data_IF_063977158986
#
_entry.id   IF_063977158986
#
_cell.length_a   1.000
_cell.length_b   1.000
_cell.length_c   1.000
_cell.angle_alpha   90.00
_cell.angle_beta   90.00
_cell.angle_gamma   90.00
#
_symmetry.space_group_name_H-M   'P 1'
#
loop_
_entity.id
_entity.type
_entity.pdbx_description
1 polymer ?
#
# COMPACT_ATOMS: atom_id res chain seq x y z
N UNK A 1 -51.76 15.35 -40.00
CA UNK A 1 -50.62 14.09 -40.41
C UNK A 1 -50.55 14.83 -38.70
N UNK A 2 -50.30 14.65 -37.67
CA UNK A 2 -49.36 15.22 -36.59
C UNK A 2 -48.69 14.27 -35.63
N UNK A 3 -47.16 14.74 -35.68
CA UNK A 3 -46.17 13.75 -35.43
C UNK A 3 -46.12 14.02 -33.87
N UNK A 4 -46.62 13.54 -33.01
CA UNK A 4 -46.06 13.77 -31.42
C UNK A 4 -44.39 13.35 -31.47
N UNK A 5 -43.29 14.23 -31.05
CA UNK A 5 -42.64 14.28 -30.76
C UNK A 5 -42.24 13.40 -29.03
N UNK A 6 -41.77 12.59 -28.97
CA UNK A 6 -42.17 11.39 -27.02
C UNK A 6 -40.44 12.11 -27.18
N UNK A 7 -40.32 13.36 -25.81
CA UNK A 7 -39.13 13.81 -25.38
C UNK A 7 -38.84 12.45 -23.92
N UNK A 8 -37.69 11.59 -24.44
CA UNK A 8 -37.38 10.52 -23.53
C UNK A 8 -36.66 11.52 -22.40
N UNK A 9 -36.86 11.76 -21.05
CA UNK A 9 -36.52 12.18 -20.04
C UNK A 9 -35.32 11.51 -19.74
N UNK A 10 -34.36 11.48 -19.81
CA UNK A 10 -32.91 10.42 -19.32
C UNK A 10 -32.91 10.84 -17.51
N UNK A 11 -33.65 9.92 -16.63
CA UNK A 11 -33.19 9.68 -15.43
C UNK A 11 -31.95 9.29 -15.42
N UNK A 12 -31.25 10.72 -14.67
CA UNK A 12 -29.76 10.00 -14.18
C UNK A 12 -29.99 9.47 -12.57
N UNK A 13 -29.86 8.45 -12.59
CA UNK A 13 -30.14 7.35 -11.41
C UNK A 13 -28.45 7.95 -10.66
N UNK A 14 -28.44 8.97 -9.90
CA UNK A 14 -27.53 8.64 -8.91
C UNK A 14 -27.91 7.95 -7.76
N UNK A 15 -27.00 6.44 -7.91
CA UNK A 15 -26.92 5.37 -6.94
C UNK A 15 -25.70 6.00 -5.75
N UNK A 16 -26.16 6.71 -4.95
CA UNK A 16 -25.70 6.68 -3.43
C UNK A 16 -25.71 5.33 -2.91
N UNK A 17 -24.31 4.66 -3.25
CA UNK A 17 -24.33 3.93 -1.96
C UNK A 17 -24.11 4.32 -0.65
N UNK A 18 -25.04 4.43 -0.14
CA UNK A 18 -25.19 5.04 1.19
C UNK A 18 -24.77 3.22 2.26
N UNK A 19 -23.71 3.33 2.02
CA UNK A 19 -23.29 1.81 3.32
C UNK A 19 -24.08 2.55 4.55
N UNK A 20 -24.27 1.90 5.13
CA UNK A 20 -24.88 1.86 6.47
C UNK A 20 -24.18 1.37 7.18
N UNK A 21 -22.81 1.98 7.61
CA UNK A 21 -22.22 1.42 8.98
C UNK A 21 -22.67 1.78 10.43
N UNK A 22 -23.13 0.57 11.00
CA UNK A 22 -23.74 0.54 12.08
C UNK A 22 -22.40 0.87 13.14
N UNK A 23 -22.49 1.77 13.79
CA UNK A 23 -21.46 2.58 14.89
C UNK A 23 -21.45 1.74 15.94
N UNK A 24 -20.63 0.49 15.58
CA UNK A 24 -20.00 -0.53 16.82
C UNK A 24 -18.89 0.80 17.64
N UNK A 25 -19.27 0.38 18.90
CA UNK A 25 -17.94 0.79 19.59
C UNK A 25 -16.99 0.29 19.62
N UNK A 26 -16.24 0.92 18.43
CA UNK A 26 -14.91 0.21 18.31
C UNK A 26 -13.86 0.50 19.08
N UNK A 27 -13.26 0.08 19.96
CA UNK A 27 -12.17 -0.21 20.43
C UNK A 27 -11.06 1.00 19.60
N UNK A 28 -10.84 2.08 19.84
CA UNK A 28 -9.80 2.76 19.18
C UNK A 28 -8.40 2.38 19.47
N UNK A 29 -7.72 1.70 17.81
CA UNK A 29 -6.70 1.08 18.24
C UNK A 29 -5.64 1.92 18.50
N UNK A 30 -4.92 1.86 19.77
CA UNK A 30 -4.12 2.96 20.57
C UNK A 30 -2.68 3.33 19.71
N UNK A 31 -2.27 4.07 18.77
CA UNK A 31 -1.60 4.15 18.44
C UNK A 31 -0.47 4.70 18.56
N UNK A 32 -0.23 5.66 20.01
CA UNK A 32 0.65 5.92 20.70
C UNK A 32 1.49 4.22 21.51
N UNK A 33 0.22 3.92 21.84
CA UNK A 33 0.69 2.38 22.50
C UNK A 33 1.75 1.16 21.58
N UNK A 34 1.33 1.41 20.37
CA UNK A 34 2.08 0.58 19.30
C UNK A 34 3.16 1.61 18.99
N UNK A 35 3.49 3.03 18.57
CA UNK A 35 4.92 3.43 18.43
C UNK A 35 6.06 3.05 19.46
N UNK A 36 5.45 3.30 20.86
CA UNK A 36 6.04 3.21 21.96
C UNK A 36 6.57 1.55 22.00
N UNK A 37 5.91 0.50 21.64
CA UNK A 37 6.10 -0.73 21.59
C UNK A 37 7.45 -0.85 20.51
N UNK A 38 7.26 -0.29 19.33
CA UNK A 38 7.99 0.02 18.21
C UNK A 38 9.52 0.02 18.75
N UNK A 39 9.36 1.43 20.06
CA UNK A 39 10.62 2.23 20.26
C UNK A 39 11.80 1.10 21.28
N UNK A 40 10.55 0.65 21.82
CA UNK A 40 10.94 -0.09 23.14
C UNK A 40 11.48 -1.49 22.47
N UNK A 41 11.17 -1.97 21.31
CA UNK A 41 11.73 -3.16 20.58
C UNK A 41 13.24 -2.25 20.07
N UNK A 42 13.15 -1.30 19.01
CA UNK A 42 14.06 -0.74 18.44
C UNK A 42 15.29 -0.56 18.90
N UNK A 43 14.99 -0.21 20.79
CA UNK A 43 16.32 -0.31 22.55
C UNK A 43 16.76 -1.44 22.40
N UNK A 44 15.60 -2.16 22.49
CA UNK A 44 16.32 -3.54 22.64
C UNK A 44 17.14 -4.22 21.60
N UNK A 45 16.67 -4.12 20.27
CA UNK A 45 17.33 -5.13 19.18
C UNK A 45 18.77 -4.26 19.31
N UNK A 46 18.59 -2.97 19.56
CA UNK A 46 20.09 -2.22 19.28
C UNK A 46 21.06 -2.65 20.44
N UNK A 47 20.81 -3.06 21.51
CA UNK A 47 21.71 -3.33 22.38
C UNK A 47 21.93 -5.23 22.16
N UNK A 48 21.21 -5.88 21.10
CA UNK A 48 21.13 -6.93 21.12
C UNK A 48 22.31 -7.34 19.95
N UNK A 49 22.35 -6.29 19.05
CA UNK A 49 22.96 -5.60 17.55
C UNK A 49 24.72 -5.37 18.37
N UNK A 50 24.54 -4.72 19.14
CA UNK A 50 25.96 -4.28 19.96
C UNK A 50 26.29 -5.63 21.05
N UNK A 51 25.84 -6.46 21.28
CA UNK A 51 26.58 -7.43 21.43
C UNK A 51 26.60 -9.00 20.71
N UNK A 52 25.96 -8.67 19.87
CA UNK A 52 26.22 -9.89 18.45
C UNK A 52 26.25 -8.87 17.20
N UNK A 53 27.30 -7.94 16.86
CA UNK A 53 26.88 -7.26 14.85
C UNK A 53 26.74 -8.37 14.54
N UNK A 54 26.96 -9.44 14.32
CA UNK A 54 26.35 -10.47 12.75
C UNK A 54 24.96 -11.32 12.79
N UNK A 55 24.20 -10.79 14.08
CA UNK A 55 22.71 -11.15 14.10
C UNK A 55 21.84 -10.72 12.74
N UNK A 56 21.64 -11.39 11.96
CA UNK A 56 20.70 -11.06 10.54
C UNK A 56 19.55 -10.55 10.93
N UNK A 57 18.94 -11.83 12.14
CA UNK A 57 17.58 -11.83 13.09
C UNK A 57 17.34 -10.22 13.35
N UNK A 58 18.80 -9.70 13.88
CA UNK A 58 18.38 -8.53 15.10
C UNK A 58 18.64 -7.12 14.20
N UNK A 59 19.36 -7.30 12.99
CA UNK A 59 19.22 -6.58 11.94
C UNK A 59 17.28 -6.21 11.14
N UNK A 60 17.63 -7.46 11.06
CA UNK A 60 16.17 -7.43 10.31
C UNK A 60 15.01 -6.59 10.71
N UNK A 61 15.01 -7.35 12.35
CA UNK A 61 13.58 -7.06 12.84
C UNK A 61 14.06 -5.53 13.46
N UNK A 62 14.92 -4.86 13.94
CA UNK A 62 15.75 -3.65 13.60
C UNK A 62 14.60 -2.49 12.63
N UNK A 63 15.44 -3.17 11.93
CA UNK A 63 14.82 -2.63 10.55
C UNK A 63 13.43 -2.31 10.03
N UNK A 64 12.63 -3.13 10.48
CA UNK A 64 11.44 -3.74 10.41
C UNK A 64 10.71 -2.26 11.52
N UNK A 65 11.41 -2.32 12.57
CA UNK A 65 10.80 -1.09 13.70
C UNK A 65 11.06 -0.43 13.27
N UNK A 66 12.29 0.26 12.53
CA UNK A 66 12.51 1.73 12.16
C UNK A 66 11.80 2.21 10.84
N UNK A 67 11.42 1.04 9.99
CA UNK A 67 10.48 1.52 8.93
C UNK A 67 9.26 1.52 9.48
N UNK A 68 8.45 0.85 10.39
CA UNK A 68 7.19 1.07 11.37
C UNK A 68 7.42 2.79 12.00
N UNK A 69 8.21 2.91 12.12
CA UNK A 69 8.71 4.18 12.93
C UNK A 69 8.47 5.55 12.04
N UNK A 70 8.55 4.91 10.47
CA UNK A 70 8.76 6.19 9.95
C UNK A 70 10.33 6.81 8.94
N UNK A 71 11.18 5.93 10.30
CA UNK A 71 12.98 6.25 10.12
C UNK A 71 13.82 5.55 8.79
N UNK A 72 12.87 5.80 7.60
CA UNK A 72 12.96 4.72 6.36
C UNK A 72 14.94 5.20 6.52
N UNK A 73 15.32 5.79 6.17
CA UNK A 73 17.10 6.01 6.01
C UNK A 73 17.64 5.02 6.97
N UNK A 74 16.74 4.80 8.51
CA UNK A 74 17.56 4.03 9.89
C UNK A 74 17.30 2.65 9.56
N UNK A 75 16.26 2.27 8.84
CA UNK A 75 15.78 0.40 8.15
C UNK A 75 16.27 0.50 6.80
N UNK A 76 16.49 1.52 5.87
CA UNK A 76 17.47 0.99 4.83
C UNK A 76 18.56 0.22 5.17
N UNK A 77 19.81 1.73 5.80
CA UNK A 77 20.60 0.97 6.23
C UNK A 77 20.93 -0.28 7.66
N UNK A 78 20.06 -0.73 8.14
CA UNK A 78 19.70 -1.94 8.68
C UNK A 78 19.39 -3.42 7.81
N UNK A 79 19.16 -3.17 6.34
CA UNK A 79 18.63 -4.38 5.65
C UNK A 79 19.96 -4.23 4.73
N UNK A 80 20.31 -2.81 4.20
CA UNK A 80 21.81 -3.20 3.47
C UNK A 80 22.46 -3.46 4.47
N UNK A 81 22.90 -3.74 5.68
CA UNK A 81 23.91 -4.41 6.59
C UNK A 81 23.87 -5.72 6.95
N UNK A 82 22.24 -6.09 6.29
CA UNK A 82 21.54 -7.76 6.50
C UNK A 82 22.47 -8.19 5.15
N UNK A 83 22.70 -7.49 4.33
CA UNK A 83 22.92 -7.97 2.91
C UNK A 83 24.73 -7.78 2.78
N UNK A 84 25.27 -6.93 3.32
CA UNK A 84 26.69 -6.92 3.60
C UNK A 84 27.17 -8.35 4.53
N UNK A 85 26.26 -8.88 4.97
CA UNK A 85 26.44 -10.20 6.07
C UNK A 85 26.81 -11.21 5.26
N UNK A 86 25.11 -11.32 4.94
CA UNK A 86 25.22 -12.02 3.60
C UNK A 86 24.22 -11.53 2.64
N UNK A 87 25.16 -11.71 1.49
CA UNK A 87 24.86 -11.22 0.00
C UNK A 87 24.00 -12.03 -0.66
N UNK A 88 23.69 -13.78 -0.73
CA UNK A 88 22.77 -14.03 -0.80
C UNK A 88 21.43 -13.32 -0.60
N UNK A 89 21.08 -12.92 0.24
CA UNK A 89 20.00 -11.50 1.02
C UNK A 89 19.29 -10.87 -0.07
N UNK A 90 20.07 -10.50 -0.90
CA UNK A 90 19.81 -9.27 -1.70
C UNK A 90 18.69 -10.09 -2.63
N UNK A 91 19.09 -10.56 -3.61
CA UNK A 91 17.58 -10.97 -4.30
C UNK A 91 16.33 -11.48 -3.70
N UNK A 92 16.43 -11.50 -2.26
CA UNK A 92 15.19 -12.07 -1.32
C UNK A 92 14.88 -11.07 -0.86
N UNK A 93 15.07 -9.41 -0.49
CA UNK A 93 15.02 -8.30 0.27
C UNK A 93 14.01 -7.23 -0.21
N UNK A 94 12.65 -7.66 -0.09
CA UNK A 94 12.23 -6.66 -0.80
C UNK A 94 11.51 -6.11 0.13
N UNK A 95 11.65 -5.69 1.79
CA UNK A 95 11.95 -5.08 2.29
C UNK A 95 12.45 -3.90 2.15
N UNK A 96 13.68 -4.08 1.59
CA UNK A 96 15.04 -2.68 1.26
C UNK A 96 14.25 -1.81 -0.08
N UNK A 97 13.73 -2.52 -0.59
CA UNK A 97 12.90 -2.12 -1.87
C UNK A 97 11.97 -0.74 -1.51
N UNK A 98 10.90 -1.50 -0.32
CA UNK A 98 9.86 -0.62 -0.30
C UNK A 98 10.85 0.62 0.55
N UNK A 99 11.75 0.29 2.05
CA UNK A 99 12.20 1.29 2.24
C UNK A 99 13.03 2.34 1.18
N UNK A 100 13.45 1.84 0.28
CA UNK A 100 13.76 2.95 -1.28
C UNK A 100 12.46 3.90 -1.58
N UNK A 101 11.63 2.97 -1.58
CA UNK A 101 10.42 3.62 -2.11
C UNK A 101 10.13 4.61 -1.31
N UNK A 102 10.25 4.65 0.26
CA UNK A 102 10.28 6.01 0.59
C UNK A 102 10.56 7.08 1.06
N UNK A 103 12.38 6.41 0.45
CA UNK A 103 13.21 7.17 0.47
C UNK A 103 13.06 8.17 -1.11
N UNK A 104 12.21 7.93 -1.69
CA UNK A 104 12.12 8.50 -3.32
C UNK A 104 13.38 7.95 -4.20
N UNK A 105 13.88 6.87 -3.95
CA UNK A 105 14.48 6.48 -4.58
C UNK A 105 14.32 4.94 -5.43
N UNK A 106 13.65 6.14 -6.17
CA UNK A 106 12.40 5.01 -6.96
C UNK A 106 13.33 4.06 -8.28
N UNK A 107 14.19 4.44 -8.70
CA UNK A 107 14.79 3.48 -9.58
C UNK A 107 15.99 2.06 -8.56
N UNK A 108 16.92 2.61 -7.77
CA UNK A 108 16.75 1.44 -7.14
C UNK A 108 16.01 0.21 -5.95
N UNK A 109 14.61 1.70 -5.70
CA UNK A 109 13.43 0.81 -5.33
C UNK A 109 12.80 -0.41 -6.73
N UNK A 110 12.67 0.08 -7.82
CA UNK A 110 12.39 -0.61 -8.71
C UNK A 110 13.22 -2.26 -8.98
N UNK A 111 14.55 -1.01 -8.87
CA UNK A 111 15.60 -2.63 -9.05
C UNK A 111 15.52 -3.66 -8.56
N UNK A 112 15.22 -3.50 -7.05
CA UNK A 112 14.85 -4.38 -6.17
C UNK A 112 13.64 -5.27 -6.28
N UNK A 113 12.88 -4.79 -6.59
CA UNK A 113 11.70 -5.44 -6.89
C UNK A 113 11.88 -6.40 -7.97
N UNK A 114 12.94 -5.99 -9.00
CA UNK A 114 12.98 -6.60 -10.47
C UNK A 114 13.62 -8.01 -10.04
N UNK A 115 15.05 -8.06 -9.01
CA UNK A 115 15.46 -8.89 -8.77
C UNK A 115 14.91 -9.79 -7.68
N UNK A 116 14.17 -9.40 -6.92
CA UNK A 116 12.83 -9.94 -5.99
C UNK A 116 12.06 -11.17 -6.94
N UNK A 117 11.57 -10.80 -8.18
CA UNK A 117 10.92 -11.52 -9.04
C UNK A 117 11.71 -12.76 -9.62
N UNK A 118 12.76 -12.68 -9.62
CA UNK A 118 13.68 -14.06 -10.21
C UNK A 118 13.67 -15.05 -8.87
N UNK A 119 13.96 -14.45 -7.89
CA UNK A 119 13.64 -15.44 -6.52
C UNK A 119 12.10 -16.28 -5.79
N UNK A 120 10.92 -14.86 -6.63
CA UNK A 120 9.49 -15.38 -6.26
C UNK A 120 8.98 -14.70 -7.56
N UNK A 121 8.51 -16.02 -8.48
CA UNK A 121 7.94 -15.44 -9.45
C UNK A 121 6.52 -15.26 -9.45
N UNK A 122 6.24 -15.50 -8.53
CA UNK A 122 4.48 -15.95 -8.04
C UNK A 122 3.96 -14.70 -7.43
N UNK A 123 4.82 -13.82 -6.55
CA UNK A 123 4.65 -12.42 -5.98
C UNK A 123 4.05 -11.43 -6.68
N UNK A 124 2.62 -11.42 -7.22
CA UNK A 124 1.91 -10.14 -7.68
C UNK A 124 2.25 -8.64 -6.95
N UNK A 125 2.33 -8.89 -5.23
CA UNK A 125 2.70 -8.09 -4.81
C UNK A 125 4.03 -7.09 -5.15
N UNK A 126 4.55 -7.86 -5.77
CA UNK A 126 6.15 -6.99 -5.93
C UNK A 126 6.37 -6.39 -6.48
N UNK A 127 4.93 -7.01 -7.98
CA UNK A 127 5.11 -6.50 -9.22
C UNK A 127 4.18 -5.01 -9.36
N UNK A 128 3.76 -5.30 -8.47
CA UNK A 128 2.95 -3.71 -8.18
C UNK A 128 3.99 -2.53 -7.18
N UNK A 129 4.62 -3.42 -6.28
CA UNK A 129 5.35 -2.26 -5.63
C UNK A 129 6.54 -1.57 -6.79
N UNK A 130 7.07 -2.61 -7.78
CA UNK A 130 7.82 -2.23 -9.01
C UNK A 130 7.23 -1.28 -10.32
N UNK A 131 5.81 -1.53 -10.06
CA UNK A 131 4.92 -0.44 -10.94
C UNK A 131 4.80 1.03 -10.51
N UNK A 132 4.65 1.00 -9.16
CA UNK A 132 4.69 2.17 -8.34
C UNK A 132 6.15 3.03 -8.67
N UNK A 133 7.19 2.23 -8.29
CA UNK A 133 8.29 2.66 -8.55
C UNK A 133 8.97 3.48 -9.69
N UNK A 134 8.83 2.20 -10.44
CA UNK A 134 8.43 2.80 -12.05
C UNK A 134 7.93 4.07 -12.19
N UNK A 135 6.24 4.32 -12.25
CA UNK A 135 5.75 5.33 -12.62
C UNK A 135 6.49 6.63 -11.55
N UNK A 136 6.55 6.98 -10.50
CA UNK A 136 7.27 7.64 -9.59
C UNK A 136 8.75 8.30 -10.70
N UNK A 137 9.54 6.98 -10.93
CA UNK A 137 10.46 7.41 -11.89
C UNK A 137 10.60 7.78 -13.29
N UNK A 138 9.62 7.10 -14.21
CA UNK A 138 9.51 6.93 -15.07
C UNK A 138 8.65 7.06 -16.02
N UNK A 139 7.35 7.62 -15.06
CA UNK A 139 6.09 7.71 -15.75
C UNK A 139 5.52 6.46 -16.22
N UNK A 140 4.11 6.83 -16.44
CA UNK A 140 2.73 5.63 -17.01
C UNK A 140 3.08 4.55 -17.89
N UNK A 141 3.63 5.29 -19.00
CA UNK A 141 3.98 4.17 -19.99
C UNK A 141 4.82 2.93 -19.76
N UNK A 142 6.13 3.49 -19.20
CA UNK A 142 7.25 2.75 -18.92
C UNK A 142 6.67 1.95 -17.15
N UNK A 143 5.74 2.18 -16.61
CA UNK A 143 5.26 1.23 -15.44
C UNK A 143 4.79 0.40 -16.15
N UNK A 144 3.47 0.62 -16.86
CA UNK A 144 3.01 -0.30 -17.99
C UNK A 144 3.66 -1.54 -18.61
N UNK A 145 4.45 -0.83 -19.29
CA UNK A 145 5.22 -1.71 -20.16
C UNK A 145 6.63 -2.40 -19.52
N UNK A 146 6.50 -2.04 -18.45
CA UNK A 146 7.36 -2.44 -17.37
C UNK A 146 6.94 -3.74 -16.50
N UNK A 147 5.52 -4.02 -15.93
CA UNK A 147 4.84 -4.76 -15.29
C UNK A 147 5.17 -5.89 -15.26
N UNK A 148 5.95 -6.92 -14.25
CA UNK A 148 6.26 -7.87 -14.40
C UNK A 148 5.32 -8.98 -15.04
N UNK A 149 5.62 -9.83 -15.65
CA UNK A 149 4.56 -11.20 -15.94
C UNK A 149 4.72 -12.21 -14.67
N UNK A 150 3.42 -12.73 -14.32
CA UNK A 150 2.96 -14.17 -13.42
C UNK A 150 1.80 -14.71 -14.33
N UNK A 151 2.36 -16.05 -14.00
CA UNK A 151 1.59 -17.41 -14.62
C UNK A 151 0.76 -18.10 -13.38
N UNK A 152 0.97 -17.78 -12.32
CA UNK A 152 0.73 -18.24 -11.42
C UNK A 152 0.55 -16.74 -10.60
N UNK A 153 0.19 -17.32 -9.15
CA UNK A 153 -0.98 -16.14 -8.08
C UNK A 153 -1.98 -16.29 -8.23
N UNK A 154 -3.21 -16.60 -7.75
CA UNK A 154 -4.58 -16.71 -8.02
C UNK A 154 -5.23 -15.88 -6.71
N UNK A 155 -4.07 -15.98 -5.75
CA UNK A 155 -4.58 -14.61 -4.51
C UNK A 155 -5.37 -13.64 -4.60
N UNK A 156 -6.92 -13.65 -4.66
CA UNK A 156 -7.69 -12.56 -4.31
C UNK A 156 -6.94 -11.19 -3.49
N UNK A 157 -7.26 -9.81 -3.95
CA UNK A 157 -7.71 -9.08 -4.78
C UNK A 157 -6.64 -9.50 -5.79
N UNK A 158 -5.28 -9.48 -5.78
CA UNK A 158 -4.21 -9.55 -6.76
C UNK A 158 -4.04 -9.40 -8.23
N UNK A 159 -4.89 -10.67 -8.67
CA UNK A 159 -5.45 -10.36 -10.30
C UNK A 159 -5.98 -9.44 -10.81
N UNK A 160 -7.29 -9.02 -9.73
CA UNK A 160 -7.64 -7.88 -10.34
C UNK A 160 -7.18 -6.58 -10.18
N UNK A 161 -6.35 -6.77 -9.24
CA UNK A 161 -5.42 -5.31 -8.79
C UNK A 161 -4.31 -5.09 -9.92
N UNK A 162 -3.83 -6.13 -10.72
CA UNK A 162 -2.54 -6.10 -11.76
C UNK A 162 -3.60 -5.94 -12.94
N UNK A 163 -5.14 -6.09 -13.26
CA UNK A 163 -5.77 -5.73 -14.26
C UNK A 163 -5.71 -4.46 -14.21
N UNK A 164 -5.99 -3.70 -13.22
CA UNK A 164 -5.98 -2.07 -12.91
C UNK A 164 -4.83 -1.57 -13.02
N UNK A 165 -3.92 -2.14 -12.42
CA UNK A 165 -2.35 -1.60 -12.87
C UNK A 165 -1.83 -1.37 -14.18
N UNK A 166 -2.36 -2.54 -15.24
CA UNK A 166 -2.16 -3.07 -16.69
C UNK A 166 -3.06 -2.07 -17.62
N UNK A 167 -4.49 -0.61 -16.58
CA UNK A 167 -4.88 -0.29 -17.42
C UNK A 167 -6.58 -0.62 -18.40
N UNK A 168 -6.15 -2.13 -18.10
CA UNK A 168 -7.71 -3.41 -18.32
C UNK A 168 -8.65 -3.00 -17.20
N UNK A 169 -8.82 -3.04 -15.85
CA UNK A 169 -9.66 -2.30 -14.82
C UNK A 169 -9.56 -1.02 -14.26
N UNK A 170 -11.11 -0.60 -13.77
CA UNK A 170 -11.03 0.47 -12.99
C UNK A 170 -10.95 0.49 -11.85
N UNK A 171 -10.56 1.47 -10.97
CA UNK A 171 -10.60 1.27 -9.36
C UNK A 171 -11.73 0.73 -8.92
N UNK A 172 -12.68 1.06 -9.21
CA UNK A 172 -14.39 0.73 -8.69
C UNK A 172 -14.51 -0.39 -8.90
N UNK A 173 -14.26 -0.56 -10.46
CA UNK A 173 -14.68 -2.40 -11.12
C UNK A 173 -13.59 -3.64 -9.99
N UNK A 174 -12.67 -3.10 -8.91
CA UNK A 174 -12.34 -3.85 -8.24
C UNK A 174 -12.99 -4.30 -7.14
N UNK A 175 -13.27 -3.65 -6.64
CA UNK A 175 -14.81 -3.46 -5.10
C UNK A 175 -16.02 -4.65 -5.71
N UNK A 176 -16.45 -4.03 -6.76
CA UNK A 176 -17.51 -4.39 -7.64
C UNK A 176 -17.23 -6.01 -7.63
N UNK A 177 -15.78 -6.56 -8.40
CA UNK A 177 -15.88 -7.76 -8.21
C UNK A 177 -15.40 -8.47 -6.91
N UNK A 178 -14.88 -7.78 -6.01
CA UNK A 178 -14.46 -8.55 -4.35
C UNK A 178 -16.29 -8.56 -4.08
N UNK A 179 -17.16 -7.38 -4.31
CA UNK A 179 -18.46 -7.99 -3.35
C UNK A 179 -19.17 -8.73 -4.42
N UNK A 180 -19.31 -8.84 -5.30
CA UNK A 180 -20.05 -10.29 -6.27
C UNK A 180 -19.23 -11.57 -6.31
N UNK A 181 -17.69 -11.66 -5.36
CA UNK A 181 -17.30 -13.13 -5.51
C UNK A 181 -18.08 -13.71 -4.15
N UNK A 182 -17.93 -15.20 -3.93
CA UNK A 182 -18.79 -15.52 -2.37
C UNK A 182 -17.27 -15.86 -1.79
N UNK A 183 -16.69 -15.34 -1.22
CA UNK A 183 -15.87 -14.82 -0.26
C UNK A 183 -16.90 -14.98 1.28
N UNK A 184 -16.19 -15.97 1.76
CA UNK A 184 -16.40 -16.13 3.77
C UNK A 184 -16.03 -14.71 4.54
N UNK A 185 -16.79 -14.34 5.44
CA UNK A 185 -16.29 -12.63 5.45
C UNK A 185 -15.00 -12.36 5.86
N UNK A 186 -14.12 -13.56 6.88
CA UNK A 186 -12.90 -13.49 7.23
C UNK A 186 -11.84 -13.38 5.80
N UNK A 187 -12.53 -13.67 5.13
CA UNK A 187 -11.62 -14.15 3.96
C UNK A 187 -11.92 -12.92 3.33
N UNK A 188 -13.14 -12.01 2.97
CA UNK A 188 -13.57 -10.86 2.58
C UNK A 188 -12.60 -9.33 3.22
N UNK A 189 -12.96 -9.65 4.11
CA UNK A 189 -11.82 -8.57 5.26
C UNK A 189 -10.53 -9.33 4.73
N UNK A 190 -9.72 -9.67 4.52
CA UNK A 190 -8.55 -9.66 4.24
C UNK A 190 -8.32 -9.41 2.56
N UNK A 191 -9.22 -9.42 2.04
CA UNK A 191 -9.00 -9.37 0.66
C UNK A 191 -9.92 -7.82 0.37
N UNK A 192 -10.30 -7.42 0.95
CA UNK A 192 -10.63 -5.85 1.04
C UNK A 192 -9.52 -5.02 1.53
N UNK A 193 -8.97 -5.32 2.45
CA UNK A 193 -7.86 -4.81 3.28
C UNK A 193 -6.76 -4.36 1.62
N UNK A 194 -6.27 -5.80 1.08
CA UNK A 194 -5.64 -5.49 -0.13
C UNK A 194 -5.78 -4.53 -1.02
N UNK A 195 -7.15 -5.00 -1.31
CA UNK A 195 -7.90 -3.88 -2.00
C UNK A 195 -8.09 -2.51 -2.12
N UNK A 196 -7.57 -1.75 -0.75
CA UNK A 196 -8.39 -0.80 -0.16
C UNK A 196 -6.74 0.16 -0.30
N UNK A 197 -5.79 -1.04 0.29
CA UNK A 197 -4.39 -0.48 -0.06
C UNK A 197 -4.05 0.10 -1.48
N UNK A 198 -4.09 -1.08 -2.10
CA UNK A 198 -3.69 -0.99 -3.64
C UNK A 198 -4.37 -0.29 -4.34
N UNK A 199 -5.58 -0.06 -4.47
CA UNK A 199 -6.42 0.77 -4.98
C UNK A 199 -6.59 2.23 -4.18
N UNK A 200 -5.94 2.31 -3.32
CA UNK A 200 -5.77 3.77 -2.75
C UNK A 200 -4.46 4.02 -3.18
N UNK A 201 -3.24 3.71 -3.55
CA UNK A 201 -2.02 4.39 -3.71
C UNK A 201 -2.12 4.29 -4.97
N UNK A 202 -2.85 3.47 -6.09
CA UNK A 202 -2.95 3.86 -7.40
C UNK A 202 -3.56 5.67 -7.62
N UNK A 203 -5.01 5.33 -6.55
CA UNK A 203 -5.85 6.82 -7.24
C UNK A 203 -4.94 7.69 -6.50
N UNK A 204 -3.65 7.71 -5.86
CA UNK A 204 -2.69 8.81 -5.24
C UNK A 204 -2.08 8.98 -6.54
N UNK A 205 -1.25 7.97 -6.85
CA UNK A 205 0.02 8.21 -7.64
C UNK A 205 -0.71 8.24 -9.09
N UNK A 206 -1.10 7.58 -9.54
CA UNK A 206 -1.60 6.99 -11.09
C UNK A 206 -2.97 8.35 -11.27
N UNK A 207 -3.55 8.41 -10.55
CA UNK A 207 -5.22 9.31 -10.95
C UNK A 207 -5.30 10.74 -10.12
N UNK A 208 -4.18 10.53 -9.31
CA UNK A 208 -4.37 12.26 -8.62
C UNK A 208 -5.86 12.39 -7.86
N UNK A 209 -6.31 11.30 -7.31
CA UNK A 209 -7.54 11.37 -6.50
C UNK A 209 -6.88 11.13 -5.09
N UNK A 210 -6.43 12.51 -4.47
CA UNK A 210 -5.78 12.38 -3.12
C UNK A 210 -6.69 12.10 -2.43
N UNK A 211 -8.17 12.82 -2.33
CA UNK A 211 -9.08 12.48 -1.14
C UNK A 211 -9.99 10.97 -0.99
N UNK A 212 -9.65 10.50 -2.44
CA UNK A 212 -10.33 9.29 -2.53
C UNK A 212 -9.70 8.15 -2.00
N UNK A 213 -8.12 8.70 -2.33
CA UNK A 213 -6.90 7.50 -2.08
C UNK A 213 -6.96 7.48 -0.43
N UNK A 214 -6.68 9.12 0.43
CA UNK A 214 -6.68 8.83 2.01
C UNK A 214 -8.16 8.13 2.28
N UNK A 215 -9.50 8.27 1.90
CA UNK A 215 -10.74 7.56 1.82
C UNK A 215 -10.20 5.82 2.13
N UNK A 216 -9.78 5.19 1.41
CA UNK A 216 -9.27 3.93 0.82
C UNK A 216 -8.29 3.62 1.66
N UNK A 217 -7.14 4.08 1.99
CA UNK A 217 -5.94 4.07 2.87
C UNK A 217 -6.07 4.08 4.42
N UNK A 218 -7.61 4.64 4.74
CA UNK A 218 -8.11 4.82 6.09
C UNK A 218 -8.84 3.22 6.13
N UNK A 219 -9.36 3.42 5.45
CA UNK A 219 -10.39 1.63 5.44
C UNK A 219 -9.29 0.83 5.51
N UNK A 220 -8.17 0.80 4.67
CA UNK A 220 -7.25 -0.12 5.15
C UNK A 220 -6.03 -0.55 6.54
N UNK A 221 -6.42 0.88 6.70
CA UNK A 221 -5.57 0.86 8.25
C UNK A 221 -6.59 0.48 9.15
N UNK A 222 -8.12 0.86 9.49
CA UNK A 222 -8.91 0.40 10.10
C UNK A 222 -9.81 -1.09 9.92
N UNK A 223 -9.01 -1.50 8.26
CA UNK A 223 -9.45 -2.99 8.33
C UNK A 223 -9.37 -4.02 9.42
N UNK A 224 -10.35 -4.95 10.19
CA UNK A 224 -10.12 -5.61 10.97
C UNK A 224 -9.33 -6.61 11.15
N UNK A 225 -8.94 -7.14 9.89
CA UNK A 225 -7.96 -8.16 8.88
C UNK A 225 -6.58 -7.27 9.43
N UNK A 226 -6.26 -6.46 8.64
CA UNK A 226 -4.88 -6.31 9.03
C UNK A 226 -4.84 -5.54 10.91
N UNK A 227 -5.74 -4.67 11.35
CA UNK A 227 -5.22 -4.52 13.04
C UNK A 227 -5.29 -5.93 13.94
N UNK A 228 -5.47 -6.79 13.42
CA UNK A 228 -5.83 -7.87 14.08
C UNK A 228 -4.20 -8.62 14.31
N UNK A 229 -3.81 -8.63 12.50
CA UNK A 229 -2.68 -9.44 12.33
C UNK A 229 -1.64 -8.24 12.42
N UNK A 230 -1.56 -7.05 12.44
CA UNK A 230 -0.09 -6.68 12.41
C UNK A 230 0.92 -6.24 11.33
N UNK A 231 0.31 -7.09 10.20
CA UNK A 231 1.04 -7.81 8.85
C UNK A 231 2.12 -6.49 9.15
N UNK A 232 3.19 -6.12 8.23
CA UNK A 232 3.72 -5.95 7.43
C UNK A 232 3.23 -4.70 6.77
N UNK A 233 2.33 -5.55 5.47
CA UNK A 233 1.66 -4.21 4.46
C UNK A 233 0.47 -3.24 5.29
N UNK A 234 0.05 -3.76 6.37
CA UNK A 234 -1.07 -3.13 7.95
C UNK A 234 0.09 -2.10 7.92
N UNK A 235 1.16 -1.96 8.61
CA UNK A 235 2.13 -1.19 9.26
C UNK A 235 2.34 0.15 7.95
N UNK A 236 3.01 -1.00 6.37
CA UNK A 236 2.51 -0.06 5.06
C UNK A 236 1.44 1.16 4.81
N UNK A 237 0.64 0.53 5.18
CA UNK A 237 -1.08 1.00 5.02
C UNK A 237 -0.66 1.93 6.13
N UNK A 238 -0.87 1.97 6.98
CA UNK A 238 -0.73 3.07 8.27
C UNK A 238 -0.02 4.00 8.06
N UNK A 239 1.01 3.55 7.65
CA UNK A 239 2.45 5.07 7.36
C UNK A 239 1.52 5.63 6.18
N UNK A 240 1.05 5.07 4.92
CA UNK A 240 0.81 5.63 4.25
C UNK A 240 -0.09 6.74 3.97
N UNK A 241 -1.53 6.50 4.62
CA UNK A 241 -2.42 6.82 5.56
C UNK A 241 -2.11 7.98 6.44
N UNK A 242 -1.03 7.94 7.20
CA UNK A 242 -0.96 9.21 7.74
C UNK A 242 -0.36 10.43 7.31
N UNK A 243 0.65 9.84 6.06
CA UNK A 243 1.64 10.49 4.96
C UNK A 243 0.94 11.37 4.31
N UNK A 244 -0.13 10.91 3.51
CA UNK A 244 -1.26 11.25 2.60
C UNK A 244 -1.85 12.23 3.47
N UNK A 245 -3.06 12.12 4.40
CA UNK A 245 -3.46 12.88 5.08
C UNK A 245 -2.95 13.82 5.61
N UNK A 246 -1.14 14.05 5.60
CA UNK A 246 -0.93 15.18 6.58
C UNK A 246 -0.56 16.23 5.06
N UNK A 247 0.03 15.47 4.29
CA UNK A 247 -0.09 16.61 2.39
C UNK A 247 -1.18 17.20 2.51
N UNK A 248 -2.47 16.49 2.23
CA UNK A 248 -3.80 17.12 2.29
C UNK A 248 -4.22 18.38 3.02
N UNK A 249 -3.78 18.05 4.11
CA UNK A 249 -3.75 19.22 5.36
C UNK A 249 -2.88 19.98 4.76
N UNK A 250 -2.14 20.52 4.77
CA UNK A 250 -1.30 21.42 4.34
C UNK A 250 -1.27 22.30 3.16
N UNK A 251 -1.75 21.01 2.29
CA UNK A 251 -2.05 21.75 0.98
C UNK A 251 -3.27 22.48 0.87
N UNK A 252 -4.69 22.33 1.45
CA UNK A 252 -5.88 23.01 2.59
C UNK A 252 -5.61 24.27 3.15
N UNK A 253 -4.86 24.56 3.99
CA UNK A 253 -4.21 25.36 4.90
C UNK A 253 -3.60 26.59 3.86
N UNK A 254 -2.63 26.15 2.61
CA UNK A 254 -2.26 27.00 1.76
C UNK A 254 -2.85 27.82 0.58
N UNK A 255 -4.11 27.22 0.27
CA UNK A 255 -5.36 27.41 -0.61
C UNK A 255 -5.62 28.82 0.68
N UNK A 256 -6.08 28.61 1.70
CA UNK A 256 -7.12 29.58 2.35
C UNK A 256 -6.19 30.39 2.83
N UNK A 257 -4.85 30.14 2.71
CA UNK A 257 -3.87 31.86 2.62
C UNK A 257 -3.41 32.58 1.80
N UNK A 258 -3.86 32.26 0.63
CA UNK A 258 -3.56 33.08 -0.73
C UNK A 258 -4.88 33.60 -1.31
N UNK A 259 -5.82 33.42 -0.71
CA UNK A 259 -7.27 34.05 -1.51
C UNK A 259 -7.53 35.60 -0.02
N UNK A 260 -6.44 36.39 0.17
CA UNK A 260 -6.42 37.71 0.94
C UNK A 260 -6.07 38.74 0.14
#
# INVERSE_FOLDING_TARGET
MIFKIRWIRHFLFFFTISVVFAKEKGHSFDLKKLDLAFEQNEKKLSHSITGNPRSLRAWSKRGDMRLFLGKFEDAKSDYEKMIQLDPALEVSHWRLGIAYFYLEDYDKAAHQFQIYHNFDAVDRENGIWRFMSQFKSKGLKTAREGLLKYEKDDRPPYPLLYEMFAGRLKPEDVFLRIEQANYSESFKERVLFHGCLYVGIYLELVDNKKIMAENLLKKAFENKYGQSTGTYMWQVARLHYFQLMRENKTSSMGKDSSGK
#
